data_IF_896038938892
#
_entry.id   IF_896038938892
#
_cell.length_a   1.000
_cell.length_b   1.000
_cell.length_c   1.000
_cell.angle_alpha   90.00
_cell.angle_beta   90.00
_cell.angle_gamma   90.00
#
_symmetry.space_group_name_H-M   'P 1'
#
loop_
_entity.id
_entity.type
_entity.pdbx_description
1 polymer ?
#
# COMPACT_ATOMS: atom_id res chain seq x y z
N UNK A 1 18.89 22.75 3.34
CA UNK A 1 19.13 23.43 1.84
C UNK A 1 19.38 22.28 1.04
N UNK A 2 20.14 21.23 1.58
CA UNK A 2 20.37 20.14 0.79
C UNK A 2 19.44 19.29 0.44
N UNK A 3 18.34 18.83 1.40
CA UNK A 3 17.23 18.21 1.29
C UNK A 3 16.48 18.40 0.10
N UNK A 4 15.89 19.94 0.48
CA UNK A 4 14.71 20.01 -0.66
C UNK A 4 14.95 20.17 -1.80
N UNK A 5 16.93 20.47 -2.14
CA UNK A 5 17.32 20.76 -3.86
C UNK A 5 16.79 19.03 -4.29
N UNK A 6 17.38 18.06 -3.40
CA UNK A 6 16.89 16.73 -4.18
C UNK A 6 15.41 16.59 -4.23
N UNK A 7 14.51 17.00 -3.62
CA UNK A 7 13.32 16.55 -3.73
C UNK A 7 12.73 17.51 -5.05
N UNK A 8 13.18 18.58 -4.74
CA UNK A 8 12.87 19.76 -6.20
C UNK A 8 13.23 18.91 -7.51
N UNK A 9 14.62 18.66 -7.62
CA UNK A 9 15.22 18.40 -8.66
C UNK A 9 14.08 16.66 -8.87
N UNK A 10 13.59 16.09 -7.94
CA UNK A 10 13.36 14.85 -8.13
C UNK A 10 11.32 14.99 -8.55
N UNK A 11 10.89 15.94 -8.12
CA UNK A 11 9.35 16.50 -8.56
C UNK A 11 9.50 17.00 -9.98
N UNK A 12 10.81 18.04 -10.26
CA UNK A 12 11.13 18.57 -11.44
C UNK A 12 11.25 17.23 -13.29
N UNK A 13 12.00 15.92 -12.46
CA UNK A 13 12.35 14.94 -13.06
C UNK A 13 10.50 14.21 -13.78
N UNK A 14 9.69 13.89 -12.55
CA UNK A 14 8.80 13.70 -12.44
C UNK A 14 7.56 14.08 -13.85
N UNK A 15 7.47 15.53 -13.10
CA UNK A 15 6.95 16.33 -13.90
C UNK A 15 7.36 16.18 -15.56
N UNK A 16 8.88 16.39 -15.79
CA UNK A 16 8.74 15.78 -17.14
C UNK A 16 8.44 14.49 -17.95
N UNK A 17 8.56 13.73 -16.76
CA UNK A 17 8.60 12.22 -16.99
C UNK A 17 6.81 11.93 -17.43
N UNK A 18 5.65 12.50 -17.15
CA UNK A 18 4.44 12.22 -17.15
C UNK A 18 4.44 13.41 -18.09
N UNK A 19 4.87 14.61 -18.23
CA UNK A 19 4.59 15.10 -19.53
C UNK A 19 5.55 14.94 -20.91
N UNK A 20 6.10 14.06 -21.03
CA UNK A 20 7.01 13.27 -22.27
C UNK A 20 5.42 12.42 -23.31
N UNK A 21 5.34 13.38 -24.54
CA UNK A 21 4.22 13.08 -25.36
C UNK A 21 4.92 11.83 -26.14
N UNK A 22 6.18 11.57 -25.80
CA UNK A 22 6.69 10.35 -27.03
C UNK A 22 6.60 8.89 -26.55
N UNK A 23 6.25 8.86 -24.98
CA UNK A 23 6.01 7.63 -24.42
C UNK A 23 4.24 7.54 -24.51
N UNK A 24 3.62 6.66 -24.53
CA UNK A 24 2.20 6.27 -23.97
C UNK A 24 2.21 6.49 -22.05
N UNK A 25 0.58 6.51 -22.01
CA UNK A 25 0.61 6.98 -20.64
C UNK A 25 1.29 5.80 -19.50
N UNK A 26 0.80 5.11 -19.61
CA UNK A 26 0.98 3.65 -18.92
C UNK A 26 2.47 3.57 -18.59
N UNK A 27 3.19 3.99 -20.27
CA UNK A 27 4.81 3.83 -19.59
C UNK A 27 5.26 5.16 -19.08
N UNK A 28 4.27 5.97 -19.10
CA UNK A 28 5.14 7.29 -18.74
C UNK A 28 4.70 7.31 -16.95
N UNK A 29 3.51 6.88 -16.48
CA UNK A 29 3.21 5.99 -14.96
C UNK A 29 4.20 5.21 -14.64
N UNK A 30 4.83 4.15 -15.37
CA UNK A 30 5.73 2.95 -14.72
C UNK A 30 7.38 3.93 -14.55
N UNK A 31 7.80 4.62 -15.43
CA UNK A 31 8.49 5.90 -15.36
C UNK A 31 9.08 6.01 -13.95
N UNK A 32 7.68 7.01 -14.19
CA UNK A 32 7.60 8.20 -12.63
C UNK A 32 7.53 7.12 -12.03
N UNK A 33 7.28 6.20 -11.49
CA UNK A 33 7.02 5.33 -10.27
C UNK A 33 8.29 4.76 -9.56
N UNK A 34 9.36 4.87 -10.44
CA UNK A 34 10.70 4.69 -9.92
C UNK A 34 11.85 5.58 -9.55
N UNK A 35 11.23 6.95 -9.35
CA UNK A 35 11.71 7.83 -8.98
C UNK A 35 12.35 8.09 -7.43
N UNK A 36 11.07 7.25 -6.37
CA UNK A 36 11.32 7.52 -5.31
C UNK A 36 11.14 5.86 -4.72
N UNK A 37 12.31 5.79 -4.00
CA UNK A 37 12.24 4.23 -3.40
C UNK A 37 11.89 5.27 -1.57
N UNK A 38 11.72 6.08 -1.47
CA UNK A 38 11.45 5.99 0.04
C UNK A 38 10.78 7.54 0.09
N UNK A 39 9.54 7.65 1.04
CA UNK A 39 8.93 9.24 1.24
C UNK A 39 9.34 10.22 2.20
N UNK A 40 9.49 9.18 3.37
CA UNK A 40 9.70 9.39 4.61
C UNK A 40 11.04 8.62 5.62
N UNK A 41 11.02 8.38 6.80
CA UNK A 41 11.60 7.63 7.48
C UNK A 41 11.01 6.86 7.79
N UNK A 42 9.59 6.55 8.11
CA UNK A 42 8.66 5.35 8.51
C UNK A 42 7.95 5.11 7.12
N UNK A 43 7.88 5.83 5.97
CA UNK A 43 7.28 5.30 4.23
C UNK A 43 8.11 5.11 3.67
N UNK A 44 8.05 3.69 2.98
CA UNK A 44 8.65 3.14 2.26
C UNK A 44 7.70 2.91 1.29
N UNK A 45 8.15 3.08 -0.01
CA UNK A 45 7.48 2.80 -1.73
C UNK A 45 7.38 1.64 -1.99
N UNK A 46 6.87 1.04 -2.18
CA UNK A 46 6.82 -0.64 -2.86
C UNK A 46 7.44 -0.33 -4.38
N UNK A 47 8.44 -1.27 -4.47
CA UNK A 47 8.70 -1.46 -6.19
C UNK A 47 7.51 -2.19 -6.73
N UNK A 48 7.52 -1.79 -7.91
CA UNK A 48 6.90 -1.94 -8.87
C UNK A 48 6.49 -3.07 -9.06
N UNK A 49 7.64 -4.12 -9.53
CA UNK A 49 7.66 -5.62 -9.57
C UNK A 49 6.87 -6.10 -8.07
N UNK A 50 6.85 -5.91 -7.22
CA UNK A 50 6.39 -6.12 -5.54
C UNK A 50 5.19 -5.84 -6.36
N UNK A 51 4.67 -4.71 -6.24
CA UNK A 51 3.26 -4.36 -5.88
C UNK A 51 2.53 -5.04 -8.04
N UNK A 52 2.97 -5.07 -8.52
CA UNK A 52 2.81 -6.45 -9.67
C UNK A 52 2.60 -7.88 -8.85
N UNK A 53 3.72 -8.47 -8.30
CA UNK A 53 3.44 -9.72 -7.78
C UNK A 53 2.17 -10.13 -6.97
N UNK A 54 2.30 -8.85 -6.04
CA UNK A 54 1.28 -8.46 -5.05
C UNK A 54 -0.31 -9.04 -5.35
N UNK A 55 -0.42 -7.86 -6.83
CA UNK A 55 -1.46 -8.29 -7.16
C UNK A 55 -1.49 -8.58 -7.87
N UNK A 56 -0.62 -10.08 -8.69
CA UNK A 56 -0.65 -10.94 -9.35
C UNK A 56 -1.47 -12.53 -8.27
N UNK A 57 -1.42 -12.47 -7.46
CA UNK A 57 -1.83 -13.10 -6.20
C UNK A 57 -3.40 -13.17 -5.81
N UNK A 58 -3.86 -11.79 -6.46
CA UNK A 58 -5.34 -12.58 -7.12
C UNK A 58 -6.07 -13.08 -7.77
N UNK A 59 -7.01 -14.00 -7.28
CA UNK A 59 -7.44 -15.19 -8.66
C UNK A 59 -8.08 -13.94 -9.78
N UNK A 60 -8.66 -15.24 -10.55
CA UNK A 60 -9.28 -14.29 -11.68
C UNK A 60 -10.89 -13.51 -11.32
N UNK A 61 -11.18 -12.26 -11.17
CA UNK A 61 -12.41 -11.85 -10.30
C UNK A 61 -13.40 -11.89 -11.30
N UNK A 62 -14.76 -12.65 -11.12
CA UNK A 62 -15.68 -12.68 -11.82
C UNK A 62 -16.30 -10.49 -11.68
N UNK A 63 -17.31 -10.46 -12.83
CA UNK A 63 -17.43 -8.82 -12.84
C UNK A 63 -16.79 -8.04 -12.56
N UNK A 64 -15.45 -8.24 -12.79
CA UNK A 64 -14.25 -7.08 -12.55
C UNK A 64 -14.50 -6.11 -12.42
N UNK A 65 -15.52 -5.28 -13.81
CA UNK A 65 -16.16 -3.74 -13.68
C UNK A 65 -17.03 -3.55 -12.52
N UNK A 66 -17.31 -4.75 -11.84
CA UNK A 66 -18.07 -3.91 -10.51
C UNK A 66 -17.10 -4.10 -9.06
N UNK A 67 -15.76 -4.66 -9.68
CA UNK A 67 -15.58 -4.61 -7.77
C UNK A 67 -14.60 -3.80 -7.94
N UNK A 68 -14.20 -3.57 -6.72
CA UNK A 68 -13.88 -2.20 -5.84
C UNK A 68 -12.68 -1.97 -5.30
N UNK A 69 -11.27 -1.99 -5.77
CA UNK A 69 -10.33 -1.52 -4.71
C UNK A 69 -9.94 -0.85 -4.14
N UNK A 70 -9.06 -0.78 -2.99
CA UNK A 70 -8.71 0.57 -1.92
C UNK A 70 -7.56 -0.07 -1.79
N UNK A 71 -5.94 1.36 -2.24
CA UNK A 71 -4.97 1.35 -1.96
C UNK A 71 -4.98 1.84 -0.54
N UNK A 72 -4.85 1.04 0.80
CA UNK A 72 -5.38 2.20 2.02
C UNK A 72 -4.17 2.80 2.06
N UNK A 73 -3.17 2.58 1.85
CA UNK A 73 -1.45 3.43 2.34
C UNK A 73 -0.98 4.02 1.40
N UNK A 74 -1.60 4.77 -0.10
CA UNK A 74 -0.65 5.27 -1.37
C UNK A 74 -0.13 5.92 -1.25
N UNK A 75 1.37 6.25 -1.64
CA UNK A 75 2.27 6.97 -1.39
C UNK A 75 2.21 7.91 -2.51
N UNK A 76 2.71 7.20 -3.74
CA UNK A 76 2.78 7.81 -5.51
C UNK A 76 1.76 6.85 -6.23
N UNK A 77 0.87 5.98 -5.58
CA UNK A 77 -0.24 5.01 -6.63
C UNK A 77 0.32 4.19 -7.16
N UNK A 78 1.61 3.89 -6.64
CA UNK A 78 2.10 2.13 -7.01
C UNK A 78 1.05 1.29 -7.13
N UNK A 79 0.21 0.64 -6.14
CA UNK A 79 -0.49 0.03 -6.31
C UNK A 79 -1.87 0.15 -6.71
N UNK A 80 -2.50 1.55 -7.29
CA UNK A 80 -3.59 1.83 -8.27
C UNK A 80 -2.94 1.65 -9.89
N UNK A 81 -1.78 1.53 -10.33
CA UNK A 81 -0.98 1.59 -11.21
C UNK A 81 -1.02 -0.19 -11.54
N UNK A 82 -0.73 -0.95 -10.20
CA UNK A 82 -0.89 -2.24 -10.80
C UNK A 82 -1.81 -2.94 -11.00
N UNK A 83 -3.20 -2.53 -10.09
CA UNK A 83 -4.56 -2.87 -10.24
C UNK A 83 -4.22 -2.54 -11.81
N UNK A 84 -4.49 -1.30 -12.15
CA UNK A 84 -4.49 -0.43 -14.01
C UNK A 84 -4.00 -1.47 -14.60
N UNK A 85 -2.90 -1.98 -14.55
CA UNK A 85 -1.99 -2.46 -15.64
C UNK A 85 -2.19 -4.16 -15.66
N UNK A 86 -2.65 -4.56 -14.12
CA UNK A 86 -3.24 -6.23 -14.73
C UNK A 86 -4.80 -5.99 -15.13
N UNK A 87 -5.48 -5.47 -14.95
CA UNK A 87 -6.74 -5.34 -14.69
C UNK A 87 -7.64 -4.10 -16.01
N UNK A 88 -7.66 -2.79 -15.71
CA UNK A 88 -7.69 -2.06 -16.36
C UNK A 88 -7.01 -2.13 -18.13
N UNK A 89 -6.12 -2.92 -18.25
CA UNK A 89 -5.97 -2.40 -19.96
C UNK A 89 -6.42 -3.77 -20.50
N UNK A 90 -6.70 -4.64 -19.70
CA UNK A 90 -8.43 -6.06 -20.60
C UNK A 90 -9.70 -5.35 -20.05
N UNK A 91 -9.97 -4.34 -19.41
CA UNK A 91 -11.41 -4.07 -19.03
C UNK A 91 -11.48 -2.71 -18.53
N UNK A 92 -11.29 -1.49 -19.52
CA UNK A 92 -11.66 -0.31 -19.05
C UNK A 92 -12.59 0.34 -18.17
N UNK A 93 -13.41 -0.23 -18.35
CA UNK A 93 -14.20 0.12 -16.75
C UNK A 93 -13.35 0.02 -15.52
N UNK A 94 -13.16 -1.25 -14.89
CA UNK A 94 -12.11 -1.39 -13.57
C UNK A 94 -11.22 0.03 -13.01
N UNK A 95 -11.27 0.59 -14.06
CA UNK A 95 -10.24 2.38 -14.17
C UNK A 95 -11.14 3.53 -13.03
N UNK A 96 -13.01 2.88 -13.17
CA UNK A 96 -13.37 4.15 -12.30
C UNK A 96 -13.85 3.31 -10.72
N UNK A 97 -13.28 2.15 -10.57
CA UNK A 97 -13.68 1.50 -9.58
C UNK A 97 -12.27 1.40 -8.42
N UNK A 98 -11.06 1.89 -8.87
CA UNK A 98 -9.89 1.95 -8.16
C UNK A 98 -9.98 3.35 -7.48
N UNK A 99 -9.81 3.26 -6.12
CA UNK A 99 -9.39 4.07 -4.67
C UNK A 99 -8.61 3.55 -4.34
N UNK A 100 -7.71 5.42 -3.68
CA UNK A 100 -6.40 5.81 -3.16
C UNK A 100 -7.03 6.31 -1.91
N UNK A 101 -6.22 5.68 -0.37
CA UNK A 101 -6.10 6.97 0.61
C UNK A 101 -4.59 6.93 0.58
N UNK A 102 -4.49 8.19 0.50
CA UNK A 102 -3.07 8.37 0.77
C UNK A 102 -2.58 8.57 1.71
N UNK A 103 -0.88 8.75 2.37
CA UNK A 103 -0.35 8.70 3.63
C UNK A 103 0.09 10.19 4.34
N UNK A 104 -0.06 11.05 3.13
CA UNK A 104 -0.01 12.52 3.02
C UNK A 104 -0.28 13.80 1.90
N UNK A 105 -0.63 14.41 2.43
CA UNK A 105 -0.94 15.42 1.24
C UNK A 105 -0.05 15.59 0.37
N UNK A 106 1.51 15.22 0.57
CA UNK A 106 2.73 15.28 -0.74
C UNK A 106 2.06 13.86 -1.45
N UNK A 107 1.60 13.04 -0.92
CA UNK A 107 1.39 11.48 -1.39
C UNK A 107 0.11 11.83 -2.21
N UNK A 108 -0.74 12.62 -1.63
CA UNK A 108 -2.17 12.52 -2.83
C UNK A 108 -1.65 13.30 -3.90
N UNK A 109 -1.01 14.22 -3.75
CA UNK A 109 -0.40 15.23 -5.09
C UNK A 109 -0.04 14.10 -6.18
N UNK A 110 0.63 12.88 -5.93
CA UNK A 110 1.70 11.95 -6.65
C UNK A 110 0.60 10.71 -7.22
N UNK A 111 -0.28 10.88 -6.24
CA UNK A 111 -1.04 9.52 -6.90
C UNK A 111 -1.97 10.37 -7.53
N UNK A 112 -2.33 11.68 -7.37
CA UNK A 112 -3.11 12.66 -8.66
C UNK A 112 -2.84 12.41 -9.69
N UNK A 113 -1.74 12.70 -9.74
CA UNK A 113 -0.53 12.63 -11.40
C UNK A 113 -0.94 11.40 -12.03
N UNK A 114 -0.20 10.45 -11.21
CA UNK A 114 -0.62 9.02 -11.81
C UNK A 114 -2.10 8.69 -12.55
N UNK A 115 -3.30 9.08 -11.26
CA UNK A 115 -4.45 8.79 -11.69
C UNK A 115 -5.08 9.68 -13.56
N UNK A 116 -4.59 10.93 -12.95
CA UNK A 116 -4.97 11.98 -14.27
C UNK A 116 -4.10 11.61 -15.65
N UNK A 117 -2.78 10.76 -15.33
CA UNK A 117 -1.97 10.23 -16.75
C UNK A 117 -2.75 9.23 -17.22
N UNK A 118 -3.20 8.31 -16.35
CA UNK A 118 -3.90 6.64 -16.51
C UNK A 118 -5.24 6.88 -16.71
N UNK A 119 -5.61 8.24 -16.71
CA UNK A 119 -7.30 8.85 -17.09
C UNK A 119 -8.13 8.06 -15.98
N UNK A 120 -7.84 8.22 -14.85
CA UNK A 120 -8.77 7.25 -13.67
C UNK A 120 -9.46 8.36 -13.25
N UNK A 121 -10.47 8.28 -12.54
CA UNK A 121 -10.95 9.73 -11.69
C UNK A 121 -10.35 10.17 -10.32
N UNK A 122 -10.49 11.14 -10.41
CA UNK A 122 -9.15 12.20 -9.35
C UNK A 122 -10.15 12.02 -8.23
N UNK A 123 -11.68 11.66 -8.31
CA UNK A 123 -12.53 12.22 -6.79
C UNK A 123 -12.08 10.69 -5.85
N UNK A 124 -11.84 9.63 -6.49
CA UNK A 124 -11.51 8.19 -6.14
C UNK A 124 -10.43 8.37 -5.65
N UNK A 125 -9.35 9.24 -5.02
CA UNK A 125 -8.64 9.69 -4.11
C UNK A 125 -9.65 10.32 -2.79
N UNK A 126 -9.09 9.76 -1.68
CA UNK A 126 -9.77 10.44 -0.83
C UNK A 126 -8.70 11.45 -0.35
N UNK A 127 -9.36 12.54 -0.21
CA UNK A 127 -8.64 13.67 0.44
C UNK A 127 -8.51 14.74 1.79
N UNK A 128 -9.92 13.96 2.10
CA UNK A 128 -10.02 14.90 3.63
C UNK A 128 -9.47 14.27 4.67
N UNK A 129 -8.81 13.24 4.56
CA UNK A 129 -8.39 12.64 5.52
C UNK A 129 -7.21 11.49 5.20
N UNK A 130 -6.08 11.04 6.06
CA UNK A 130 -5.04 10.49 5.30
C UNK A 130 -5.22 8.70 6.42
N UNK A 131 -4.33 7.77 5.85
CA UNK A 131 -4.13 6.80 6.04
C UNK A 131 -4.22 6.29 7.94
N UNK A 132 -3.11 7.68 8.25
CA UNK A 132 -2.85 7.83 9.60
C UNK A 132 -3.98 7.50 10.57
N UNK A 133 -4.95 8.45 9.76
CA UNK A 133 -6.65 9.31 10.88
C UNK A 133 -7.09 7.87 10.75
N UNK A 134 -6.79 7.02 9.94
CA UNK A 134 -7.35 5.33 10.37
C UNK A 134 -7.28 4.89 11.60
N UNK A 135 -5.36 5.51 12.62
CA UNK A 135 -5.30 4.36 13.80
C UNK A 135 -5.48 5.83 15.01
N UNK A 136 -6.08 6.80 14.99
CA UNK A 136 -5.90 8.16 15.59
C UNK A 136 -7.33 7.49 16.91
N UNK A 137 -7.78 7.66 17.56
CA UNK A 137 -8.76 8.46 18.66
C UNK A 137 -9.69 9.38 17.65
N UNK A 138 -11.30 8.52 17.56
CA UNK A 138 -12.34 9.32 17.39
C UNK A 138 -12.29 9.15 15.86
N UNK A 139 -11.94 7.81 15.10
CA UNK A 139 -11.99 7.66 13.80
C UNK A 139 -13.21 6.62 12.98
N UNK A 140 -14.38 6.59 14.07
CA UNK A 140 -15.16 5.51 13.95
C UNK A 140 -16.19 6.43 12.63
N UNK A 141 -16.11 7.80 12.67
CA UNK A 141 -16.84 8.55 11.48
C UNK A 141 -16.13 7.69 10.09
N UNK A 142 -14.66 7.89 10.13
CA UNK A 142 -13.91 7.79 8.64
C UNK A 142 -13.96 6.52 8.19
N UNK A 143 -13.69 5.21 9.19
CA UNK A 143 -13.84 3.79 9.21
C UNK A 143 -15.36 3.82 8.92
N UNK A 144 -16.38 4.38 9.02
CA UNK A 144 -17.59 4.26 8.97
C UNK A 144 -18.32 4.33 7.23
N UNK A 145 -17.28 5.62 7.06
CA UNK A 145 -17.29 6.27 6.01
C UNK A 145 -17.05 5.09 4.21
N UNK A 146 -15.58 4.63 5.28
CA UNK A 146 -14.76 3.50 3.99
C UNK A 146 -15.67 2.17 4.20
N UNK A 147 -16.83 1.82 5.03
CA UNK A 147 -17.18 0.79 5.26
C UNK A 147 -18.53 0.76 4.05
N UNK A 148 -18.93 2.27 4.45
CA UNK A 148 -20.58 2.09 3.41
C UNK A 148 -19.66 2.24 1.81
N UNK A 149 -18.62 2.37 1.45
CA UNK A 149 -17.80 2.39 0.09
C UNK A 149 -17.99 0.73 -0.52
N UNK A 150 -17.97 -0.02 0.48
CA UNK A 150 -17.90 -1.69 0.52
C UNK A 150 -16.94 -1.78 -0.63
N UNK A 151 -15.50 -1.74 -0.11
CA UNK A 151 -14.55 -2.67 -0.93
C UNK A 151 -14.73 -3.85 -0.86
N UNK A 152 -13.93 -4.73 -2.44
CA UNK A 152 -14.11 -6.27 -2.06
C UNK A 152 -12.53 -6.36 -2.00
N UNK A 153 -11.63 -5.92 -2.78
CA UNK A 153 -10.21 -5.91 -2.37
C UNK A 153 -9.17 -4.98 -1.74
N UNK A 154 -9.09 -4.98 -0.33
CA UNK A 154 -7.90 -3.77 0.14
C UNK A 154 -6.24 -4.29 -0.42
N UNK A 155 -5.22 -3.50 -0.80
CA UNK A 155 -4.09 -3.23 -0.92
C UNK A 155 -3.41 -2.50 -0.38
N UNK A 156 -2.08 -2.63 0.07
CA UNK A 156 -1.76 -1.62 0.68
C UNK A 156 0.57 -1.95 1.00
N UNK A 157 0.97 -1.03 1.35
CA UNK A 157 1.72 -1.23 2.21
C UNK A 157 1.82 0.11 3.32
N UNK A 158 0.80 0.03 4.48
CA UNK A 158 0.81 1.18 5.37
C UNK A 158 2.30 1.32 6.59
N UNK A 159 1.84 2.18 6.76
CA UNK A 159 3.25 2.72 7.42
C UNK A 159 3.76 1.94 8.79
N UNK A 160 4.96 1.41 9.08
CA UNK A 160 5.52 0.43 9.55
C UNK A 160 5.45 0.74 11.39
N UNK A 161 5.88 2.37 11.40
CA UNK A 161 6.14 2.44 12.98
C UNK A 161 4.87 3.96 13.08
N UNK A 162 5.31 4.35 14.25
CA UNK A 162 4.83 5.72 14.61
C UNK A 162 6.00 6.82 14.80
N UNK A 163 6.17 7.95 13.92
CA UNK A 163 7.36 8.78 13.71
C UNK A 163 7.10 9.26 15.13
N UNK A 164 8.27 8.89 16.06
CA UNK A 164 8.85 9.78 17.53
C UNK A 164 9.60 10.97 16.68
N UNK A 165 8.37 12.29 17.06
CA UNK A 165 9.33 13.48 16.92
C UNK A 165 10.79 13.63 17.55
N UNK A 166 11.70 14.38 16.52
CA UNK A 166 13.28 14.30 16.10
C UNK A 166 13.71 14.47 18.07
N UNK A 167 14.29 13.38 17.98
CA UNK A 167 15.15 13.25 19.96
C UNK A 167 16.67 12.47 19.08
N UNK A 168 17.54 12.64 19.98
CA UNK A 168 18.63 12.29 19.74
C UNK A 168 18.81 10.42 19.84
N UNK A 169 17.72 10.01 20.71
CA UNK A 169 17.69 8.69 20.76
C UNK A 169 16.34 8.12 19.85
N UNK A 170 17.04 7.56 18.78
CA UNK A 170 16.22 6.31 18.04
C UNK A 170 16.32 5.23 19.20
N UNK A 171 14.83 5.13 20.03
CA UNK A 171 14.23 4.78 20.32
C UNK A 171 13.41 3.86 19.08
N UNK A 172 13.41 2.48 19.37
CA UNK A 172 12.33 1.72 18.46
C UNK A 172 11.24 2.23 18.33
N UNK A 173 10.79 2.72 17.13
CA UNK A 173 9.30 3.11 17.01
C UNK A 173 8.28 2.27 17.39
N UNK A 174 7.24 2.60 18.12
CA UNK A 174 6.17 1.82 18.42
C UNK A 174 5.55 1.50 16.79
N UNK A 175 5.39 0.10 16.63
CA UNK A 175 4.65 -0.65 15.18
C UNK A 175 3.13 -0.11 15.18
N UNK A 176 2.94 -0.07 13.96
CA UNK A 176 1.18 0.44 13.76
C UNK A 176 0.75 -0.33 12.78
N UNK A 177 1.79 -0.72 12.07
CA UNK A 177 1.13 -1.81 10.93
C UNK A 177 -0.20 -2.74 11.08
N UNK A 178 0.24 -3.07 12.40
CA UNK A 178 -1.06 -4.51 12.76
C UNK A 178 -2.25 -3.41 13.09
N UNK A 179 -2.26 -2.14 13.66
CA UNK A 179 -3.39 -1.53 13.74
C UNK A 179 -4.25 -1.18 12.13
N UNK A 180 -3.35 -0.65 11.22
CA UNK A 180 -3.90 -0.99 9.63
C UNK A 180 -4.64 -2.16 9.37
N UNK A 181 -3.61 -3.20 9.42
CA UNK A 181 -4.64 -4.81 9.05
C UNK A 181 -5.77 -4.71 10.35
N UNK A 182 -6.08 -4.70 11.18
CA UNK A 182 -7.50 -4.45 12.03
C UNK A 182 -8.54 -3.50 11.32
N UNK A 183 -7.82 -2.44 10.97
CA UNK A 183 -8.41 -1.60 10.30
C UNK A 183 -9.68 -2.32 9.02
N UNK A 184 -8.29 -2.64 8.01
CA UNK A 184 -8.66 -3.55 7.07
C UNK A 184 -9.40 -4.46 6.87
N UNK A 185 -9.37 -4.91 8.18
CA UNK A 185 -10.23 -6.15 8.42
C UNK A 185 -11.79 -6.26 8.61
N UNK A 186 -11.55 -4.63 9.34
CA UNK A 186 -12.88 -4.28 10.21
C UNK A 186 -13.73 -3.64 8.84
N UNK A 187 -13.36 -3.48 7.47
CA UNK A 187 -14.03 -2.95 6.14
C UNK A 187 -14.67 -3.93 5.43
N UNK A 188 -14.62 -5.29 6.56
CA UNK A 188 -15.28 -6.40 5.87
C UNK A 188 -14.92 -7.00 4.00
N UNK A 189 -13.77 -6.81 3.51
CA UNK A 189 -13.10 -7.18 2.16
C UNK A 189 -13.36 -8.67 1.87
N UNK A 190 -13.70 -9.44 0.78
CA UNK A 190 -13.06 -9.96 0.58
C UNK A 190 -11.57 -10.56 0.47
N UNK A 191 -11.34 -9.35 -0.09
CA UNK A 191 -9.42 -9.66 -0.10
C UNK A 191 -9.01 -8.69 0.37
N UNK A 192 -7.81 -9.12 1.30
CA UNK A 192 -6.80 -8.04 1.61
C UNK A 192 -5.67 -8.74 1.24
N UNK A 193 -4.74 -7.63 0.89
CA UNK A 193 -2.97 -8.53 0.35
C UNK A 193 -2.44 -7.09 0.86
N UNK A 194 -1.26 -7.02 1.67
CA UNK A 194 -0.79 -6.38 2.50
C UNK A 194 0.92 -6.87 2.51
N UNK A 195 1.32 -5.38 2.74
CA UNK A 195 2.78 -5.82 2.58
C UNK A 195 3.71 -5.33 4.19
N UNK A 196 4.57 -5.85 4.93
CA UNK A 196 4.61 -5.66 6.37
C UNK A 196 6.13 -6.18 6.86
N UNK A 197 6.27 -5.80 7.80
CA UNK A 197 8.07 -6.44 8.51
C UNK A 197 7.43 -7.32 9.14
N UNK A 198 8.03 -8.62 8.84
CA UNK A 198 8.09 -9.93 9.32
C UNK A 198 8.30 -9.65 10.60
N UNK A 199 8.64 -8.93 11.50
CA UNK A 199 9.22 -8.69 13.12
C UNK A 199 8.10 -9.73 14.39
N UNK A 200 6.64 -9.33 13.23
CA UNK A 200 5.92 -9.94 14.00
C UNK A 200 5.60 -11.93 14.26
N UNK A 201 6.56 -12.31 13.94
CA UNK A 201 6.76 -14.11 13.58
C UNK A 201 7.71 -14.57 14.55
N UNK A 202 8.48 -13.28 15.43
CA UNK A 202 9.39 -14.08 16.34
C UNK A 202 9.22 -12.78 17.94
N UNK A 203 8.29 -12.18 17.55
CA UNK A 203 7.93 -11.34 18.66
C UNK A 203 7.31 -12.31 20.22
N UNK A 204 7.69 -12.24 21.73
CA UNK A 204 7.32 -12.60 22.92
C UNK A 204 6.43 -11.09 23.29
N UNK A 205 5.17 -11.23 23.79
CA UNK A 205 4.50 -10.10 24.61
C UNK A 205 4.22 -9.05 23.45
N UNK A 206 3.52 -8.17 24.42
CA UNK A 206 3.02 -6.55 23.86
C UNK A 206 1.83 -7.53 22.91
N UNK A 207 1.21 -6.02 22.19
CA UNK A 207 0.63 -5.87 21.37
C UNK A 207 0.96 -7.17 20.02
N UNK A 208 2.35 -6.86 19.59
CA UNK A 208 2.79 -7.78 18.27
C UNK A 208 2.41 -9.80 18.35
N UNK A 209 2.46 -9.69 19.57
CA UNK A 209 2.14 -11.02 20.33
C UNK A 209 0.62 -11.38 19.84
N UNK A 210 -0.09 -10.31 20.31
CA UNK A 210 -1.25 -10.83 20.22
C UNK A 210 -1.69 -10.25 18.39
N UNK A 211 -1.36 -9.72 17.77
CA UNK A 211 -1.21 -10.15 16.08
C UNK A 211 -0.98 -10.70 15.69
N UNK A 212 0.48 -11.69 16.26
CA UNK A 212 1.20 -12.78 15.61
C UNK A 212 0.17 -14.02 16.19
N UNK A 213 -0.84 -14.11 16.97
CA UNK A 213 -1.11 -15.40 17.39
C UNK A 213 -2.89 -14.91 16.27
N UNK A 214 -3.44 -13.60 16.17
CA UNK A 214 -4.06 -13.78 15.23
C UNK A 214 -4.44 -14.14 13.92
N UNK A 215 -3.06 -13.41 13.41
CA UNK A 215 -2.25 -14.11 11.95
C UNK A 215 -1.84 -15.62 11.76
N UNK A 216 -1.53 -15.95 13.12
CA UNK A 216 -1.31 -18.10 12.83
C UNK A 216 -2.79 -18.60 13.13
N UNK A 217 -3.50 -18.03 13.87
CA UNK A 217 -4.67 -18.67 13.83
C UNK A 217 -5.83 -18.09 12.52
N UNK A 218 -5.88 -16.99 11.94
CA UNK A 218 -6.83 -16.69 10.54
C UNK A 218 -6.50 -17.67 9.25
N UNK A 219 -7.20 -18.89 9.40
CA UNK A 219 -7.21 -19.79 8.32
C UNK A 219 -7.77 -19.25 6.97
N UNK A 220 -7.55 -17.63 6.85
CA UNK A 220 -8.34 -17.13 5.43
C UNK A 220 -7.12 -16.50 4.55
N UNK A 221 -5.75 -16.63 5.31
CA UNK A 221 -4.39 -16.58 4.92
C UNK A 221 -4.38 -17.80 3.91
N UNK A 222 -4.47 -17.80 2.44
CA UNK A 222 -3.88 -18.30 1.77
C UNK A 222 -2.59 -18.27 1.20
N UNK A 223 -1.56 -17.11 0.93
CA UNK A 223 -0.56 -17.38 0.29
C UNK A 223 0.48 -16.40 1.26
N UNK A 224 1.69 -16.57 1.99
CA UNK A 224 2.38 -15.37 1.84
C UNK A 224 3.74 -15.92 1.37
N UNK A 225 4.15 -14.44 1.01
CA UNK A 225 5.54 -14.44 0.90
C UNK A 225 6.40 -13.42 1.91
N UNK A 226 7.64 -14.71 2.54
CA UNK A 226 8.63 -13.67 3.34
C UNK A 226 9.90 -13.66 2.52
N UNK A 227 10.54 -12.32 3.13
CA UNK A 227 11.92 -12.04 2.54
C UNK A 227 12.46 -11.94 3.71
N UNK A 228 13.69 -12.90 4.41
CA UNK A 228 14.32 -12.81 5.60
C UNK A 228 15.28 -11.30 5.36
N UNK A 229 15.61 -10.79 4.38
CA UNK A 229 16.31 -9.47 4.39
C UNK A 229 15.30 -8.40 3.26
N UNK A 230 15.14 -7.44 3.95
CA UNK A 230 13.97 -6.42 3.08
C UNK A 230 14.39 -6.09 1.66
N UNK A 231 16.18 -5.53 1.88
CA UNK A 231 16.82 -5.46 0.85
C UNK A 231 16.49 -6.60 -0.53
N UNK A 232 16.11 -7.51 -0.55
CA UNK A 232 15.53 -8.21 -1.19
C UNK A 232 14.62 -7.81 -2.30
N UNK A 233 13.56 -7.13 -1.47
CA UNK A 233 12.15 -6.35 -1.85
C UNK A 233 12.15 -5.63 -1.77
N UNK A 234 12.71 -4.27 -1.04
CA UNK A 234 13.00 -2.97 -1.21
C UNK A 234 14.18 -2.65 -1.92
N UNK A 235 14.94 -3.45 -2.54
CA UNK A 235 16.67 -2.59 -2.83
C UNK A 235 17.19 -2.48 -1.88
N UNK A 236 18.35 -2.09 -2.23
CA UNK A 236 19.58 -1.68 -0.81
C UNK A 236 19.51 -0.45 -0.17
N UNK A 237 18.02 0.56 -0.87
CA UNK A 237 18.12 1.94 0.08
C UNK A 237 17.16 1.75 1.13
N UNK A 238 16.45 0.60 1.48
CA UNK A 238 15.79 0.09 2.53
C UNK A 238 16.85 -0.45 3.47
N UNK A 239 16.67 -0.43 4.47
CA UNK A 239 17.16 -1.31 5.69
C UNK A 239 16.42 -1.09 6.74
N UNK A 240 15.76 -2.65 7.01
CA UNK A 240 14.65 -2.66 7.67
C UNK A 240 15.29 -4.28 8.47
N UNK A 241 15.21 -4.01 9.27
CA UNK A 241 15.41 -5.09 10.58
C UNK A 241 14.14 -6.15 10.86
N UNK A 242 14.67 -7.60 10.25
CA UNK A 242 13.75 -8.52 10.48
C UNK A 242 13.00 -9.05 9.33
N UNK A 243 13.48 -8.71 8.14
CA UNK A 243 12.69 -8.97 6.62
C UNK A 243 11.40 -7.93 6.74
N UNK A 244 10.97 -8.61 5.93
CA UNK A 244 9.41 -8.06 5.36
C UNK A 244 8.45 -9.49 4.53
N UNK A 245 7.39 -9.87 5.10
CA UNK A 245 6.54 -10.48 4.17
C UNK A 245 5.39 -9.30 3.54
N UNK A 246 4.32 -10.09 2.05
CA UNK A 246 3.13 -9.31 1.83
C UNK A 246 2.34 -11.30 1.85
N UNK A 247 0.97 -10.86 1.38
CA UNK A 247 0.52 -12.05 1.75
C UNK A 247 -1.09 -11.84 1.01
N UNK A 248 -2.20 -12.73 0.93
CA UNK A 248 -3.27 -12.67 0.72
C UNK A 248 -4.05 -13.45 1.01
N UNK A 249 -4.96 -12.71 1.68
CA UNK A 249 -5.92 -13.15 2.84
C UNK A 249 -7.38 -13.35 1.86
N UNK A 250 -7.94 -14.15 1.94
CA UNK A 250 -9.31 -14.22 0.86
C UNK A 250 -10.82 -14.74 2.11
N UNK A 251 -11.25 -13.89 2.04
CA UNK A 251 -12.45 -14.58 3.29
C UNK A 251 -13.54 -15.69 2.96
N UNK A 252 -13.11 -16.01 2.03
CA UNK A 252 -13.77 -17.78 1.56
C UNK A 252 -12.84 -18.98 1.37
N UNK A 253 -11.46 -18.64 1.66
CA UNK A 253 -10.42 -19.35 1.72
C UNK A 253 -10.91 -19.89 3.61
N UNK A 254 -10.31 -21.12 3.36
CA UNK A 254 -10.49 -21.65 4.61
C UNK A 254 -9.31 -22.89 4.62
N UNK A 255 -8.39 -22.56 4.64
CA UNK A 255 -7.23 -23.73 4.72
C UNK A 255 -6.12 -23.34 5.38
N UNK A 256 -4.85 -23.92 5.14
CA UNK A 256 -3.28 -23.62 5.50
C UNK A 256 -2.65 -22.54 4.42
N UNK A 257 -1.74 -21.92 5.59
CA UNK A 257 -1.01 -21.04 4.31
C UNK A 257 -0.12 -21.60 3.96
N UNK A 258 0.02 -21.07 2.77
CA UNK A 258 1.33 -21.21 1.70
C UNK A 258 2.10 -20.57 1.82
N UNK A 259 3.23 -20.89 2.77
CA UNK A 259 4.61 -19.81 2.78
C UNK A 259 5.87 -20.15 1.74
N UNK A 260 6.12 -18.81 0.61
CA UNK A 260 6.73 -19.37 0.11
C UNK A 260 8.33 -18.40 0.38
#
# INVERSE_FOLDING_TARGET
HFIHSKLDYKIKNINNLISDASMVPIKRAEVALTQFGRMSDSEIVTPQNIAKDMIAMLPDLENIEEVKFLDIASKQGEFAYAIYNRFATVNEAVKNNIYSLPTSALCYEFTRKIYKLLGMPVDNIIADFTTYDLIKENNEEKIDRLKDMKFDVIVGNPPYQKSNGGGLNKSSGTAIYDDFFTVAKSLSPRFINMIMPSRWFAVQGGKLETFRNTMLEDKHISIMHDYNNAEDCFGKSVELKGGVCYFLRDAEYNGDCNVN
#
